data_IF_860208835920
#
_entry.id   IF_860208835920
#
_cell.length_a   1.000
_cell.length_b   1.000
_cell.length_c   1.000
_cell.angle_alpha   90.00
_cell.angle_beta   90.00
_cell.angle_gamma   90.00
#
_symmetry.space_group_name_H-M   'P 1'
#
loop_
_entity.id
_entity.type
_entity.pdbx_description
1 polymer ?
#
# COMPACT_ATOMS: atom_id res chain seq x y z
N UNK A 1 -17.41 15.16 16.12
CA UNK A 1 -16.84 13.98 15.49
C UNK A 1 -15.84 13.89 15.18
N UNK A 2 -15.04 12.29 16.13
CA UNK A 2 -13.84 12.09 16.06
C UNK A 2 -13.37 11.90 15.12
N UNK A 3 -12.02 12.79 14.35
CA UNK A 3 -12.18 12.08 13.04
C UNK A 3 -11.00 11.00 12.49
N UNK A 4 -11.86 10.16 12.10
CA UNK A 4 -10.81 8.88 12.20
C UNK A 4 -9.01 9.21 11.87
N UNK A 5 -8.27 8.61 11.89
CA UNK A 5 -7.01 9.09 11.24
C UNK A 5 -7.19 7.87 10.24
N UNK A 6 -6.55 8.93 9.42
CA UNK A 6 -6.10 8.27 8.22
C UNK A 6 -4.93 7.43 7.98
N UNK A 7 -4.95 6.38 7.67
CA UNK A 7 -3.16 5.35 8.04
C UNK A 7 -2.89 5.07 6.42
N UNK A 8 -2.09 5.40 5.72
CA UNK A 8 -1.75 5.09 4.56
C UNK A 8 -0.79 3.72 4.48
N UNK A 9 -0.66 2.55 3.84
CA UNK A 9 0.57 1.55 4.07
C UNK A 9 1.38 2.10 3.15
N UNK A 10 2.15 2.51 2.80
CA UNK A 10 2.92 2.87 1.63
C UNK A 10 4.02 0.99 1.47
N UNK A 11 4.05 0.84 0.39
CA UNK A 11 4.40 0.21 -0.32
C UNK A 11 5.31 0.04 -1.66
N UNK A 12 5.95 -0.43 -2.67
CA UNK A 12 6.39 0.19 -3.48
C UNK A 12 5.93 0.88 -4.70
N UNK A 13 5.06 1.89 -4.00
CA UNK A 13 4.66 2.83 -5.11
C UNK A 13 5.17 4.26 -4.25
N UNK A 14 6.29 4.85 -4.59
CA UNK A 14 6.79 6.06 -3.95
C UNK A 14 6.89 6.93 -4.91
N UNK A 15 5.49 7.35 -5.51
CA UNK A 15 4.94 8.00 -6.53
C UNK A 15 4.44 9.07 -5.51
N UNK A 16 4.89 10.36 -5.91
CA UNK A 16 3.82 11.25 -4.99
C UNK A 16 2.68 11.71 -5.15
N UNK A 17 2.60 12.37 -6.97
CA UNK A 17 1.83 12.44 -7.94
C UNK A 17 0.85 11.11 -7.98
N UNK A 18 -0.20 11.08 -8.13
CA UNK A 18 -1.39 10.11 -8.79
C UNK A 18 -0.91 8.44 -7.74
N UNK A 19 -0.97 8.92 -6.75
CA UNK A 19 -0.99 8.02 -5.19
C UNK A 19 -2.21 8.01 -5.17
N UNK A 20 -3.29 7.10 -6.03
CA UNK A 20 -4.74 7.53 -5.15
C UNK A 20 -4.84 6.95 -4.21
N UNK A 21 -4.21 6.18 -3.23
CA UNK A 21 -4.89 5.84 -1.97
C UNK A 21 -4.37 6.64 -0.63
N UNK A 22 -2.93 7.42 -0.90
CA UNK A 22 -2.93 8.61 -0.51
C UNK A 22 -3.12 9.91 -0.57
N UNK A 23 -3.68 10.15 -1.76
CA UNK A 23 -4.96 11.10 -2.39
C UNK A 23 -6.35 11.01 -1.42
N UNK A 24 -6.42 9.77 -1.23
CA UNK A 24 -7.97 9.47 -0.83
C UNK A 24 -7.87 9.55 1.10
N UNK A 25 -6.44 9.18 1.17
CA UNK A 25 -6.45 9.13 2.56
C UNK A 25 -6.24 11.08 2.96
N UNK A 26 -6.22 11.92 2.42
CA UNK A 26 -5.70 13.59 2.76
C UNK A 26 -7.08 13.88 1.99
N UNK A 27 -7.58 13.80 1.42
CA UNK A 27 -8.75 13.94 1.47
C UNK A 27 -9.82 14.04 2.48
N UNK A 28 -9.98 12.57 2.90
CA UNK A 28 -10.67 12.13 3.77
C UNK A 28 -10.87 12.16 5.47
N UNK A 29 -9.13 13.48 5.68
CA UNK A 29 -9.16 12.76 7.54
C UNK A 29 -8.42 13.99 7.47
N UNK A 30 -8.22 14.68 8.15
CA UNK A 30 -7.49 16.01 8.87
C UNK A 30 -6.18 15.51 9.02
N UNK A 31 -5.96 14.16 9.93
CA UNK A 31 -4.71 13.62 10.36
C UNK A 31 -4.22 12.52 9.49
N UNK A 32 -3.42 12.25 9.06
CA UNK A 32 -2.87 11.28 7.92
C UNK A 32 -1.24 10.41 8.60
N UNK A 33 -1.43 9.68 8.54
CA UNK A 33 0.17 8.99 8.96
C UNK A 33 0.48 8.00 7.74
N UNK A 34 1.83 7.77 7.36
CA UNK A 34 2.10 6.99 6.38
C UNK A 34 2.61 5.79 7.18
N UNK A 35 2.63 4.75 6.82
CA UNK A 35 3.59 4.15 7.65
C UNK A 35 3.80 2.90 6.38
N UNK A 36 5.46 2.54 6.43
CA UNK A 36 6.41 1.52 5.89
C UNK A 36 6.88 0.63 6.52
N UNK A 37 6.24 -0.74 5.93
CA UNK A 37 6.73 -2.01 7.01
C UNK A 37 8.13 -2.58 6.30
N UNK A 38 8.89 -3.12 6.86
CA UNK A 38 10.11 -2.92 6.36
C UNK A 38 10.37 -4.93 7.39
N UNK A 39 10.60 -5.69 5.90
CA UNK A 39 10.33 -7.09 7.06
C UNK A 39 11.54 -7.60 6.01
N UNK A 40 12.83 -7.89 6.40
CA UNK A 40 14.34 -8.48 5.83
C UNK A 40 14.17 -9.65 5.74
N UNK A 41 13.05 -10.53 5.25
CA UNK A 41 12.95 -11.84 5.01
C UNK A 41 11.73 -12.04 3.90
N UNK A 42 11.21 -10.91 3.80
CA UNK A 42 10.46 -10.56 2.41
C UNK A 42 10.83 -9.95 1.14
N UNK A 43 12.15 -9.03 1.88
CA UNK A 43 12.75 -8.15 0.72
C UNK A 43 14.08 -8.41 1.08
N UNK A 44 14.63 -9.74 0.26
CA UNK A 44 15.90 -9.83 0.44
C UNK A 44 16.78 -9.22 -0.74
N UNK A 45 16.90 -7.92 -0.13
CA UNK A 45 17.92 -6.65 -0.81
C UNK A 45 18.66 -7.10 -0.41
N UNK A 46 19.44 -6.91 -1.65
CA UNK A 46 21.18 -6.75 -1.83
C UNK A 46 21.06 -5.36 -1.64
N UNK A 47 22.93 -5.17 -1.06
CA UNK A 47 23.30 -3.78 -0.36
C UNK A 47 22.68 -2.31 -1.58
N UNK A 48 22.55 -2.51 -3.00
CA UNK A 48 22.59 -1.45 -3.62
C UNK A 48 20.58 -1.00 -3.58
N UNK A 49 20.34 -2.10 -3.67
CA UNK A 49 18.74 -2.28 -3.26
C UNK A 49 18.41 -1.40 -1.82
N UNK A 50 18.86 -1.74 -1.06
CA UNK A 50 18.55 -1.10 0.43
C UNK A 50 19.08 0.54 0.29
N UNK A 51 20.42 0.44 -0.21
CA UNK A 51 20.87 1.49 -0.15
C UNK A 51 19.80 3.26 -0.92
N UNK A 52 19.12 2.32 -2.11
CA UNK A 52 17.96 2.92 -3.10
C UNK A 52 16.80 3.13 -2.11
N UNK A 53 16.46 1.65 -1.39
CA UNK A 53 15.05 1.91 -0.36
C UNK A 53 15.41 2.77 0.69
N UNK A 54 16.58 2.95 1.00
CA UNK A 54 16.50 4.16 2.01
C UNK A 54 16.65 5.65 1.76
N UNK A 55 17.30 6.07 0.53
CA UNK A 55 17.30 7.17 -0.19
C UNK A 55 16.04 7.42 -0.81
N UNK A 56 14.75 6.48 -1.55
CA UNK A 56 13.45 6.56 -1.67
C UNK A 56 12.74 6.89 -0.43
N UNK A 57 13.04 6.49 0.39
CA UNK A 57 12.07 6.60 1.94
C UNK A 57 12.53 7.84 2.34
N UNK A 58 13.77 8.10 2.26
CA UNK A 58 14.13 9.85 2.96
C UNK A 58 13.59 10.76 2.22
N UNK A 59 13.40 10.76 0.66
CA UNK A 59 12.96 11.67 -0.31
C UNK A 59 11.71 11.86 -0.23
N UNK A 60 10.99 10.22 0.23
CA UNK A 60 9.76 10.29 0.14
C UNK A 60 9.11 11.25 1.75
N UNK A 61 9.76 10.76 2.74
CA UNK A 61 9.27 11.69 4.24
C UNK A 61 9.67 13.32 3.91
N UNK A 62 10.75 13.45 3.30
CA UNK A 62 10.67 15.16 3.28
C UNK A 62 9.33 15.37 2.41
N UNK A 63 9.03 14.89 1.19
CA UNK A 63 7.73 15.38 0.46
C UNK A 63 6.44 15.31 1.35
N UNK A 64 6.65 14.33 2.24
CA UNK A 64 5.04 14.09 3.19
C UNK A 64 4.78 15.20 4.28
N UNK A 65 6.18 15.19 4.68
CA UNK A 65 6.83 16.77 6.06
C UNK A 65 6.36 18.20 5.34
N UNK A 66 6.70 18.54 4.26
CA UNK A 66 6.06 19.63 3.39
C UNK A 66 4.24 19.76 3.60
N UNK A 67 3.97 18.60 3.90
CA UNK A 67 2.34 18.50 3.83
C UNK A 67 2.00 17.80 5.47
N UNK A 68 2.68 18.09 6.18
CA UNK A 68 2.24 17.68 7.93
C UNK A 68 2.11 16.40 7.90
N UNK A 69 2.66 15.42 6.99
CA UNK A 69 2.39 14.06 7.25
C UNK A 69 3.32 13.11 7.06
N UNK A 70 3.24 12.29 8.12
CA UNK A 70 4.55 11.70 9.33
C UNK A 70 4.79 10.09 8.28
N UNK A 71 5.39 9.76 8.07
CA UNK A 71 6.32 8.88 7.66
C UNK A 71 7.05 8.05 8.80
N UNK A 72 5.94 6.58 9.06
CA UNK A 72 6.91 5.91 10.01
C UNK A 72 6.96 4.76 9.79
N UNK A 73 8.39 4.36 9.77
CA UNK A 73 9.44 2.80 9.27
C UNK A 73 9.38 2.00 10.16
N UNK A 74 8.93 1.09 10.28
CA UNK A 74 8.40 -0.28 11.11
C UNK A 74 9.04 -1.39 10.94
N UNK A 75 9.99 -1.72 11.08
CA UNK A 75 10.59 -2.80 10.83
C UNK A 75 9.91 -3.98 11.84
N UNK A 76 9.29 -5.22 10.99
CA UNK A 76 8.41 -6.21 11.43
C UNK A 76 8.76 -7.55 10.87
N UNK A 77 8.87 -8.37 11.62
CA UNK A 77 8.88 -9.74 11.29
C UNK A 77 7.60 -10.27 11.11
N UNK A 78 6.65 -9.97 11.26
CA UNK A 78 5.34 -10.28 10.45
C UNK A 78 4.42 -9.19 10.04
N UNK A 79 3.99 -8.95 8.75
CA UNK A 79 3.22 -8.12 8.45
C UNK A 79 1.36 -8.51 9.58
N UNK A 80 1.48 -10.07 9.70
CA UNK A 80 -0.03 -10.67 10.11
C UNK A 80 0.03 -9.85 11.70
N UNK A 81 1.49 -10.18 12.07
CA UNK A 81 1.57 -10.03 13.63
C UNK A 81 1.66 -8.41 13.81
N UNK A 82 2.40 -7.10 13.14
CA UNK A 82 1.58 -5.85 13.29
C UNK A 82 0.17 -5.83 12.86
N UNK A 83 -0.38 -6.33 11.90
CA UNK A 83 -2.14 -5.68 11.84
C UNK A 83 -2.46 -6.27 12.90
N UNK A 84 -2.38 -7.03 13.63
CA UNK A 84 -3.25 -8.22 14.53
C UNK A 84 -2.96 -6.69 15.96
N UNK A 85 -1.83 -6.32 15.90
CA UNK A 85 -1.64 -5.23 17.15
C UNK A 85 -2.29 -3.84 16.28
N UNK A 86 -2.62 -3.43 15.32
CA UNK A 86 -3.01 -2.59 14.92
C UNK A 86 -4.22 -2.52 14.74
N UNK A 87 -5.08 -3.52 14.71
CA UNK A 87 -6.16 -3.76 14.83
C UNK A 87 -7.04 -3.81 16.01
N UNK A 88 -6.29 -3.80 17.24
CA UNK A 88 -6.91 -3.57 18.23
C UNK A 88 -7.15 -2.15 18.65
N UNK A 89 -6.99 -0.81 17.70
CA UNK A 89 -6.90 0.60 17.99
C UNK A 89 -8.36 0.12 16.57
N UNK A 90 -9.32 0.55 16.92
CA UNK A 90 -10.29 0.93 16.10
C UNK A 90 -10.86 2.48 15.01
N UNK A 91 -10.32 3.37 15.54
CA UNK A 91 -10.34 4.95 15.21
C UNK A 91 -9.68 5.27 14.00
N UNK A 92 -9.10 4.39 13.29
CA UNK A 92 -9.16 4.69 11.62
C UNK A 92 -9.30 3.92 10.57
N UNK A 93 -9.39 4.91 9.30
CA UNK A 93 -9.70 4.12 8.42
C UNK A 93 -8.38 3.86 7.59
N UNK A 94 -7.61 2.79 6.58
CA UNK A 94 -6.95 2.56 6.31
C UNK A 94 -6.76 2.42 4.70
N UNK A 95 -5.19 2.95 3.88
CA UNK A 95 -5.89 2.88 2.57
C UNK A 95 -4.36 2.58 2.16
N UNK A 96 -4.10 1.67 1.04
CA UNK A 96 -2.99 0.96 -0.02
C UNK A 96 -3.39 0.95 -1.23
N UNK A 97 -1.97 1.08 -1.92
CA UNK A 97 -2.50 0.59 -3.35
C UNK A 97 -1.93 -0.85 -3.56
N UNK A 98 -2.23 -1.39 -4.40
CA UNK A 98 -1.90 -2.76 -4.85
C UNK A 98 -0.80 -2.88 -5.51
N UNK A 99 -0.41 -4.24 -4.85
CA UNK A 99 0.86 -4.65 -5.32
C UNK A 99 0.44 -6.20 -5.98
N UNK A 100 1.31 -6.70 -6.99
CA UNK A 100 0.65 -7.56 -8.12
C UNK A 100 1.76 -8.81 -7.49
N UNK A 101 2.79 -8.69 -6.95
CA UNK A 101 3.49 -10.11 -6.72
C UNK A 101 2.75 -10.51 -6.10
N UNK A 102 2.86 -11.97 -5.94
CA UNK A 102 1.76 -13.34 -4.97
C UNK A 102 1.27 -13.14 -4.05
N UNK A 103 2.38 -12.93 -3.55
CA UNK A 103 2.44 -13.42 -1.79
C UNK A 103 1.94 -11.62 -0.90
N UNK A 104 1.75 -10.46 -1.98
CA UNK A 104 1.32 -9.65 -1.66
C UNK A 104 -0.34 -9.60 -1.82
N UNK A 105 -0.75 -10.31 -2.89
CA UNK A 105 -1.76 -10.48 -3.34
C UNK A 105 -2.58 -11.43 -2.31
N UNK A 106 -2.13 -12.36 -2.32
CA UNK A 106 -2.43 -13.77 -1.38
C UNK A 106 -3.01 -12.79 0.40
N UNK A 107 -2.02 -12.25 1.07
CA UNK A 107 -1.91 -11.22 2.32
C UNK A 107 -2.80 -9.97 2.04
N UNK A 108 -3.32 -9.64 0.63
CA UNK A 108 -4.29 -8.63 0.48
C UNK A 108 -5.28 -8.94 0.72
N UNK A 109 -5.85 -10.51 0.13
CA UNK A 109 -7.39 -10.85 0.22
C UNK A 109 -7.69 -11.40 1.43
N UNK A 110 -6.57 -11.89 2.48
CA UNK A 110 -6.58 -12.20 3.98
C UNK A 110 -6.74 -10.81 4.86
N UNK A 111 -5.94 -9.70 4.50
CA UNK A 111 -6.16 -8.11 5.59
C UNK A 111 -7.29 -7.89 5.26
N UNK A 112 -8.33 -7.55 3.88
CA UNK A 112 -9.36 -7.40 3.64
C UNK A 112 -10.35 -7.97 4.38
N UNK A 113 -10.41 -9.51 4.47
CA UNK A 113 -11.13 -10.49 5.45
C UNK A 113 -10.98 -9.45 6.52
N UNK A 114 -10.36 -9.97 7.55
CA UNK A 114 -10.31 -9.17 8.90
C UNK A 114 -10.75 -8.04 9.28
N UNK A 115 -10.24 -7.13 8.24
CA UNK A 115 -10.76 -5.19 8.56
C UNK A 115 -12.23 -5.51 8.62
N UNK A 116 -12.82 -6.34 7.04
CA UNK A 116 -13.89 -6.20 7.46
C UNK A 116 -14.60 -7.22 8.95
N UNK A 117 -14.27 -8.27 9.18
CA UNK A 117 -14.88 -9.03 10.36
C UNK A 117 -15.07 -7.98 11.48
N UNK A 118 -13.90 -7.16 11.49
CA UNK A 118 -13.58 -6.40 12.72
C UNK A 118 -13.90 -4.91 12.66
N UNK A 119 -15.03 -4.70 11.44
CA UNK A 119 -16.00 -3.52 10.96
C UNK A 119 -14.75 -2.65 11.00
N UNK A 120 -13.34 -2.79 10.50
CA UNK A 120 -12.34 -1.36 10.21
C UNK A 120 -12.70 -1.05 8.69
N UNK A 121 -12.57 0.28 8.91
CA UNK A 121 -12.75 0.95 7.00
C UNK A 121 -11.37 1.04 6.72
N UNK A 122 -12.04 0.36 5.33
CA UNK A 122 -10.55 0.10 4.53
C UNK A 122 -10.73 0.66 2.65
N UNK A 123 -9.93 1.38 2.44
CA UNK A 123 -10.03 0.97 0.95
C UNK A 123 -8.69 0.76 -0.01
N UNK A 124 -8.90 0.11 -0.79
CA UNK A 124 -7.52 -0.48 -1.74
C UNK A 124 -7.65 0.10 -3.43
N UNK A 125 -6.22 1.04 -3.81
CA UNK A 125 -6.64 1.39 -5.01
C UNK A 125 -5.92 0.17 -6.06
N UNK A 126 -5.24 0.68 -7.08
CA UNK A 126 -4.95 0.26 -8.61
C UNK A 126 -3.20 0.61 -7.83
N UNK A 127 -2.65 0.17 -8.07
CA UNK A 127 -0.62 -0.11 -7.99
C UNK A 127 -0.60 0.63 -9.20
N UNK A 128 0.74 0.35 -9.11
CA UNK A 128 1.45 1.09 -10.38
C UNK A 128 1.39 0.56 -11.67
N UNK A 129 0.16 -0.16 -12.05
CA UNK A 129 0.51 -0.92 -13.44
C UNK A 129 -0.33 0.26 -13.83
N UNK A 130 -0.49 -0.10 -15.52
CA UNK A 130 -0.73 1.33 -16.47
C UNK A 130 -2.43 0.33 -16.13
N UNK A 131 -2.68 -0.82 -16.45
CA UNK A 131 -3.83 -1.66 -16.06
C UNK A 131 -3.90 -2.22 -15.22
N UNK A 132 -4.98 -2.81 -14.97
CA UNK A 132 -5.50 -4.12 -14.04
C UNK A 132 -5.09 -5.23 -14.77
N UNK A 133 -4.48 -6.41 -14.47
CA UNK A 133 -4.30 -7.66 -14.98
C UNK A 133 -5.82 -7.94 -15.02
N UNK A 134 -6.60 -7.96 -14.71
CA UNK A 134 -8.11 -8.46 -14.00
C UNK A 134 -9.08 -7.98 -15.61
N UNK A 135 -8.17 -7.00 -15.62
CA UNK A 135 -9.10 -5.54 -16.85
C UNK A 135 -9.02 -6.37 -18.48
N UNK A 136 -7.68 -6.55 -18.82
CA UNK A 136 -7.01 -6.97 -20.09
C UNK A 136 -7.11 -8.47 -20.21
N UNK A 137 -7.98 -8.72 -20.89
CA UNK A 137 -8.51 -10.15 -21.11
C UNK A 137 -9.12 -10.33 -22.92
N UNK A 138 -8.80 -10.90 -23.77
CA UNK A 138 -9.60 -11.43 -24.80
C UNK A 138 -10.90 -11.55 -24.21
N UNK A 139 -11.82 -11.84 -25.85
CA UNK A 139 -13.24 -11.85 -25.68
C UNK A 139 -13.19 -13.61 -24.95
N UNK A 140 -12.40 -14.17 -24.85
CA UNK A 140 -12.74 -15.46 -24.26
C UNK A 140 -12.27 -15.69 -22.98
N UNK A 141 -11.80 -14.70 -22.10
CA UNK A 141 -11.94 -14.41 -20.88
C UNK A 141 -10.19 -14.32 -20.49
N UNK A 142 -9.20 -15.48 -21.82
CA UNK A 142 -7.91 -16.02 -21.83
C UNK A 142 -7.27 -14.25 -21.86
N UNK A 143 -6.33 -14.21 -20.95
CA UNK A 143 -4.64 -13.33 -21.19
C UNK A 143 -4.05 -13.05 -22.54
N UNK A 144 -3.99 -12.37 -22.61
CA UNK A 144 -3.47 -11.99 -24.44
C UNK A 144 -1.56 -12.57 -23.96
N UNK A 145 -1.17 -13.18 -24.72
CA UNK A 145 -0.11 -14.23 -25.09
C UNK A 145 0.81 -12.97 -25.84
N UNK A 146 0.87 -12.51 -26.16
CA UNK A 146 1.85 -11.79 -27.65
C UNK A 146 0.86 -10.44 -27.70
N UNK A 147 1.92 -9.49 -27.94
CA UNK A 147 2.09 -8.11 -28.25
C UNK A 147 0.84 -7.77 -29.46
N UNK A 148 1.08 -8.20 -30.35
CA UNK A 148 0.40 -7.52 -31.64
C UNK A 148 -1.61 -7.77 -31.70
N UNK A 149 -1.85 -8.91 -30.84
CA UNK A 149 -3.11 -8.66 -30.58
C UNK A 149 -3.79 -8.34 -29.40
N UNK A 150 -2.46 -7.66 -28.45
CA UNK A 150 -3.15 -6.57 -27.57
C UNK A 150 -3.31 -4.98 -28.02
N UNK A 151 -2.01 -4.72 -28.44
CA UNK A 151 -2.50 -3.52 -29.29
C UNK A 151 -3.64 -3.09 -30.55
#
# INVERSE_FOLDING_TARGET
>A
MDKKIGLFWLRDDFRFTKNNGLIEATINHDQVVVFYLYKQDVYKYQEAQKWWLSRSLLNFRKELNNLNITLEIIETNSFKIFFDKLMKKKDFTIYWNKVYEPDFLKFDKYLINILKDKNINHKRFKGNALNEIDEIKKNDGSPFKVFTPFW
#
